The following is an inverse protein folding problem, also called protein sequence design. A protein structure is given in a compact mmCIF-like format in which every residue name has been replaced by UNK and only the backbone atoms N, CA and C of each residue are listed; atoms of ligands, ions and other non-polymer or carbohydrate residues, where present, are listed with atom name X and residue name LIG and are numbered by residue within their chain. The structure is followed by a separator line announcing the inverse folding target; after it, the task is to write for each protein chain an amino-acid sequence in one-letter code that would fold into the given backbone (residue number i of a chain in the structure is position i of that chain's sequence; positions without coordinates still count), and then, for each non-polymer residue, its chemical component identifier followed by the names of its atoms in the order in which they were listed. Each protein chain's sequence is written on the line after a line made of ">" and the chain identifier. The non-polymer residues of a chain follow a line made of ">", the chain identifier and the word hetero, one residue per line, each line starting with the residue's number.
data_IF_938931865802
#
_entry.id   IF_938931865802
#
_cell.length_a   1.000
_cell.length_b   1.000
_cell.length_c   1.000
_cell.angle_alpha   90.00
_cell.angle_beta   90.00
_cell.angle_gamma   90.00
#
_symmetry.space_group_name_H-M   'P 1'
#
loop_
_entity.id
_entity.type
_entity.pdbx_description
1 polymer ?
#
# COMPACT_ATOMS: atom_id res chain seq x y z
N UNK A 1 43.21 8.33 -12.93
CA UNK A 1 42.69 8.23 -11.86
C UNK A 1 41.12 7.83 -12.39
N UNK A 2 40.39 6.87 -12.74
CA UNK A 2 39.35 6.09 -13.05
C UNK A 2 38.97 5.41 -12.28
N UNK A 3 37.76 6.06 -11.34
CA UNK A 3 37.48 5.12 -10.35
C UNK A 3 36.04 4.33 -10.68
N UNK A 4 37.02 3.37 -10.31
CA UNK A 4 36.07 1.84 -10.97
C UNK A 4 34.72 1.67 -9.71
N UNK A 5 33.15 2.23 -10.59
CA UNK A 5 32.09 1.95 -9.86
C UNK A 5 31.79 0.05 -9.74
N UNK A 6 32.10 0.14 -8.20
CA UNK A 6 31.59 -1.59 -8.13
C UNK A 6 30.17 -1.92 -7.84
N UNK A 7 30.11 -3.21 -8.73
CA UNK A 7 28.83 -3.62 -9.12
C UNK A 7 28.09 -3.10 -7.84
N UNK A 8 26.95 -2.69 -8.12
CA UNK A 8 25.61 -2.01 -6.86
C UNK A 8 25.12 -3.53 -6.79
N UNK A 9 25.29 -3.63 -5.13
CA UNK A 9 24.87 -4.63 -4.04
C UNK A 9 23.28 -4.88 -4.28
N UNK A 10 23.32 -6.09 -5.14
CA UNK A 10 21.24 -6.65 -5.54
C UNK A 10 21.29 -6.01 -4.34
N UNK A 11 20.08 -5.66 -3.86
CA UNK A 11 19.38 -5.26 -2.45
C UNK A 11 18.34 -6.38 -2.58
N UNK A 12 17.54 -6.83 -1.39
CA UNK A 12 17.32 -7.94 -1.28
C UNK A 12 16.06 -7.75 -2.09
N UNK A 13 16.48 -9.33 -2.84
CA UNK A 13 15.50 -9.62 -3.84
C UNK A 13 13.72 -9.90 -3.46
N UNK A 14 12.61 -8.72 -3.34
CA UNK A 14 11.82 -8.56 -2.79
C UNK A 14 10.66 -10.21 -3.70
N UNK A 15 10.31 -11.24 -2.62
CA UNK A 15 9.53 -12.10 -3.15
C UNK A 15 7.97 -11.37 -3.76
N UNK A 16 7.83 -10.79 -4.97
CA UNK A 16 6.50 -10.04 -5.28
C UNK A 16 5.58 -10.89 -4.79
N UNK A 17 5.87 -12.50 -5.01
CA UNK A 17 4.22 -13.24 -4.34
C UNK A 17 3.75 -13.22 -3.23
N UNK A 18 5.48 -12.80 -1.85
CA UNK A 18 4.73 -12.34 -0.50
C UNK A 18 4.49 -11.01 -0.26
N UNK A 19 3.20 -11.09 0.34
CA UNK A 19 2.95 -9.82 0.94
C UNK A 19 4.05 -8.97 1.75
N UNK A 20 4.05 -7.66 0.81
CA UNK A 20 4.87 -7.03 1.92
C UNK A 20 4.54 -4.95 1.40
N UNK A 21 4.57 -4.25 2.60
CA UNK A 21 4.97 -2.81 2.12
C UNK A 21 5.80 -2.47 1.11
N UNK A 22 5.01 -1.36 0.65
CA UNK A 22 6.09 -0.75 -0.44
C UNK A 22 5.59 0.71 0.19
N UNK A 23 6.53 1.89 -0.09
CA UNK A 23 6.77 2.97 0.42
C UNK A 23 6.39 3.41 -0.83
N UNK A 24 5.06 4.54 -1.09
CA UNK A 24 4.72 5.49 -1.92
C UNK A 24 3.86 6.88 -1.35
N UNK A 25 4.95 7.64 -1.26
CA UNK A 25 4.69 8.96 -0.94
C UNK A 25 4.25 9.56 -2.01
N UNK A 26 3.35 10.50 -1.81
CA UNK A 26 2.25 11.02 -2.73
C UNK A 26 2.35 12.65 -1.99
N UNK A 27 1.77 13.70 -3.40
CA UNK A 27 1.45 14.67 -3.24
C UNK A 27 0.67 15.38 -2.01
N UNK A 28 0.50 14.42 -1.41
CA UNK A 28 -0.78 15.06 0.03
C UNK A 28 -0.13 14.35 1.13
N UNK A 29 0.43 13.37 0.93
CA UNK A 29 1.61 12.59 2.22
C UNK A 29 2.72 11.93 1.88
N UNK A 30 3.61 11.94 2.45
CA UNK A 30 5.10 11.39 2.87
C UNK A 30 5.03 10.01 3.78
N UNK A 31 3.79 9.97 4.25
CA UNK A 31 3.70 8.78 5.28
C UNK A 31 2.46 7.67 4.28
N UNK A 32 2.73 7.03 3.66
CA UNK A 32 1.79 6.20 3.22
C UNK A 32 2.30 4.88 2.43
N UNK A 33 1.84 3.91 2.77
CA UNK A 33 2.57 2.10 2.04
C UNK A 33 1.16 2.02 1.54
N UNK A 34 1.55 0.88 0.54
CA UNK A 34 0.68 -0.10 0.00
C UNK A 34 1.10 -1.41 0.07
N UNK A 35 0.50 -2.06 0.02
CA UNK A 35 0.75 -3.49 0.04
C UNK A 35 0.50 -4.38 -1.48
N UNK A 36 1.37 -4.81 -2.39
CA UNK A 36 1.65 -5.15 -3.07
C UNK A 36 2.20 -6.97 -3.30
N UNK A 37 1.20 -7.00 -3.52
CA UNK A 37 1.02 -9.08 -3.79
C UNK A 37 0.82 -9.25 -4.86
N UNK A 38 1.58 -10.03 -5.96
CA UNK A 38 1.29 -10.96 -7.45
C UNK A 38 1.00 -9.92 -8.30
N UNK A 39 1.58 -8.67 -8.15
CA UNK A 39 1.98 -7.47 -9.03
C UNK A 39 0.37 -6.34 -8.90
N UNK A 40 -0.45 -6.72 -7.89
CA UNK A 40 -1.45 -6.08 -7.32
C UNK A 40 -1.26 -5.33 -6.08
N UNK A 41 -2.13 -4.28 -5.98
CA UNK A 41 -2.22 -3.53 -4.63
C UNK A 41 -3.64 -4.07 -3.68
N UNK A 42 -3.26 -4.45 -2.53
CA UNK A 42 -4.48 -5.08 -1.79
C UNK A 42 -4.54 -3.67 -1.34
N UNK A 43 -4.39 -2.71 -1.05
CA UNK A 43 -5.03 -1.36 -0.40
C UNK A 43 -3.19 -0.68 0.16
N UNK A 44 -3.98 0.10 1.36
CA UNK A 44 -2.92 1.41 1.25
C UNK A 44 -2.92 1.55 2.91
N UNK A 45 -2.05 1.24 3.67
CA UNK A 45 -1.51 2.13 5.14
C UNK A 45 -1.04 3.78 5.49
N UNK A 46 -1.89 4.28 5.92
CA UNK A 46 -1.60 5.46 6.16
C UNK A 46 -1.40 6.11 7.37
N UNK A 47 0.13 6.38 7.94
CA UNK A 47 0.06 6.73 9.17
C UNK A 47 -0.28 8.25 9.46
N UNK A 48 -1.07 8.44 10.84
CA UNK A 48 -1.69 9.65 11.36
C UNK A 48 -1.22 9.21 12.76
N UNK A 49 -1.45 10.79 13.10
CA UNK A 49 -1.40 11.11 14.32
C UNK A 49 -2.24 11.99 15.01
N UNK A 50 -2.83 11.51 16.72
CA UNK A 50 -4.23 11.30 17.40
C UNK A 50 -3.79 11.26 18.54
N UNK A 51 -3.34 13.19 18.44
CA UNK A 51 -3.05 13.79 19.91
C UNK A 51 -1.15 13.24 19.94
N UNK A 52 -1.28 12.57 21.23
CA UNK A 52 0.45 11.61 21.65
C UNK A 52 0.48 10.82 20.87
N UNK A 53 -0.56 10.31 20.09
CA UNK A 53 -0.08 8.54 19.72
C UNK A 53 -0.07 8.71 18.30
N UNK A 54 0.61 7.68 17.87
CA UNK A 54 0.52 7.22 16.55
C UNK A 54 -0.35 6.49 16.44
N UNK A 55 -0.76 6.06 14.66
CA UNK A 55 -1.67 5.35 14.20
C UNK A 55 -0.91 4.91 13.00
N UNK A 56 -1.57 3.41 12.39
CA UNK A 56 -0.99 3.30 11.10
C UNK A 56 -3.03 2.59 10.61
N UNK A 57 -3.58 3.61 9.97
CA UNK A 57 -5.06 3.35 9.39
C UNK A 57 -4.94 2.44 7.96
N UNK A 58 -5.56 1.08 7.80
CA UNK A 58 -5.78 -0.01 6.21
C UNK A 58 -6.81 0.76 6.25
N UNK A 59 -6.77 1.07 4.71
CA UNK A 59 -7.55 1.18 3.83
C UNK A 59 -7.26 0.26 2.76
N UNK A 60 -9.05 -0.35 2.31
CA UNK A 60 -8.63 -1.45 1.23
C UNK A 60 -8.48 -0.43 -0.34
N UNK A 61 -8.45 -1.23 -1.06
CA UNK A 61 -8.37 -0.48 -2.77
C UNK A 61 -9.63 -0.17 -3.24
N UNK A 62 -9.91 1.10 -3.08
CA UNK A 62 -11.33 1.33 -3.59
C UNK A 62 -11.84 2.07 -2.89
N UNK A 63 -13.06 3.01 -3.54
CA UNK A 63 -14.38 3.57 -2.38
C UNK A 63 -15.67 3.23 -2.45
N UNK A 64 -15.88 3.51 -1.41
CA UNK A 64 -17.66 3.10 -1.52
C UNK A 64 -18.74 3.83 -1.89
N UNK A 65 -20.14 3.88 -2.08
CA UNK A 65 -20.87 4.90 -3.25
C UNK A 65 -20.75 5.75 -2.40
N UNK A 66 -20.07 6.68 -1.02
CA UNK A 66 -20.52 8.20 -1.75
C UNK A 66 -19.02 8.50 -2.13
N UNK A 67 -18.16 7.72 -2.53
CA UNK A 67 -16.74 8.02 -3.24
C UNK A 67 -15.56 8.22 -1.59
N UNK A 68 -16.16 7.51 -0.55
CA UNK A 68 -15.46 7.98 0.38
C UNK A 68 -14.40 5.93 0.86
N UNK A 69 -12.70 6.61 0.83
CA UNK A 69 -12.17 5.64 1.16
C UNK A 69 -13.03 5.10 2.16
N UNK A 70 -12.55 3.21 2.36
CA UNK A 70 -13.14 2.26 3.29
C UNK A 70 -11.80 2.07 4.22
N UNK A 71 -11.80 2.52 5.48
CA UNK A 71 -11.28 2.14 6.33
C UNK A 71 -11.37 0.98 7.17
N UNK A 72 -10.17 0.04 7.17
CA UNK A 72 -10.58 -1.61 7.39
C UNK A 72 -9.64 -1.85 9.23
N UNK A 73 -8.42 -1.60 9.71
CA UNK A 73 -8.14 -1.12 10.77
C UNK A 73 -7.63 -0.47 11.32
N UNK A 74 -6.84 -0.42 12.05
CA UNK A 74 -6.10 0.89 12.76
C UNK A 74 -4.97 -0.05 13.35
N UNK A 75 -3.70 -0.14 13.24
CA UNK A 75 -2.77 -0.35 14.05
C UNK A 75 -1.75 0.71 15.09
N UNK A 76 -0.96 0.57 15.75
CA UNK A 76 -0.07 1.29 16.87
C UNK A 76 1.33 1.13 15.72
N UNK A 77 1.80 -0.11 15.04
CA UNK A 77 2.97 -0.12 14.11
C UNK A 77 2.53 -0.44 12.89
N UNK A 78 3.51 0.36 11.45
CA UNK A 78 3.30 -0.34 10.19
C UNK A 78 3.64 -1.33 10.14
N UNK A 79 4.28 -2.33 11.20
CA UNK A 79 4.29 -3.86 11.02
C UNK A 79 2.99 -4.64 11.35
N UNK A 80 2.48 -3.92 12.11
CA UNK A 80 1.09 -4.65 12.40
C UNK A 80 0.09 -4.77 11.44
N UNK A 81 0.34 -2.94 10.68
CA UNK A 81 -0.53 -3.26 9.86
C UNK A 81 -0.39 -3.64 8.88
N UNK A 82 0.93 -4.27 8.22
CA UNK A 82 1.54 -4.97 7.16
C UNK A 82 1.08 -6.25 7.41
N UNK A 83 1.51 -7.06 8.79
CA UNK A 83 0.46 -8.07 8.81
C UNK A 83 -0.50 -7.88 8.70
N UNK A 84 -1.62 -7.54 9.36
CA UNK A 84 -2.63 -7.76 9.51
C UNK A 84 -3.36 -7.81 7.55
N UNK A 85 -2.96 -6.82 6.89
CA UNK A 85 -3.36 -7.13 5.31
C UNK A 85 -2.82 -8.40 4.99
N UNK A 86 -1.68 -9.27 5.36
CA UNK A 86 -1.10 -9.96 5.00
C UNK A 86 -1.91 -10.90 5.25
N UNK A 87 -2.34 -10.99 6.33
CA UNK A 87 -3.12 -12.30 7.43
C UNK A 87 -5.03 -12.19 6.56
N UNK A 88 -5.22 -10.95 6.26
CA UNK A 88 -6.41 -10.69 5.45
C UNK A 88 -6.59 -10.39 4.02
N UNK A 89 -5.41 -11.04 2.91
CA UNK A 89 -5.75 -11.16 1.45
C UNK A 89 -6.46 -11.06 1.26
N UNK A 90 -7.20 -12.09 1.34
CA UNK A 90 -8.25 -12.76 0.52
C UNK A 90 -9.39 -11.52 0.62
N UNK A 91 -9.99 -11.43 1.84
CA UNK A 91 -10.92 -10.60 2.13
C UNK A 91 -10.91 -9.01 1.71
N UNK A 92 -9.77 -8.60 1.34
CA UNK A 92 -9.42 -7.31 1.27
C UNK A 92 -9.74 -7.66 -0.48
N UNK A 93 -9.05 -8.38 -1.34
CA UNK A 93 -9.16 -8.50 -2.50
C UNK A 93 -10.87 -8.89 -2.99
N UNK A 94 -11.67 -10.00 -2.28
CA UNK A 94 -13.00 -9.75 -2.56
C UNK A 94 -13.83 -8.81 -2.20
N UNK A 95 -13.59 -7.89 -1.13
CA UNK A 95 -13.48 -6.31 -0.80
C UNK A 95 -13.79 -5.33 -1.86
N UNK A 96 -12.63 -5.32 -2.28
CA UNK A 96 -12.48 -4.36 -3.34
C UNK A 96 -12.77 -4.61 -4.78
N UNK A 97 -13.01 -5.49 -5.01
CA UNK A 97 -13.66 -6.26 -6.17
C UNK A 97 -15.33 -5.98 -6.28
N UNK A 98 -15.92 -5.18 -5.04
CA UNK A 98 -17.29 -4.63 -4.81
C UNK A 98 -17.14 -2.78 -4.45
N UNK A 99 -15.86 -2.50 -4.59
CA UNK A 99 -15.93 -1.10 -4.10
C UNK A 99 -15.17 -0.22 -5.61
N UNK A 100 -16.20 0.99 -5.94
CA UNK A 100 -15.39 2.17 -7.03
C UNK A 100 -13.78 2.03 -7.00
N UNK A 101 -13.01 2.21 -8.38
CA UNK A 101 -11.56 2.77 -8.05
C UNK A 101 -11.58 3.85 -7.32
N UNK A 102 -10.62 4.13 -6.48
CA UNK A 102 -9.98 4.81 -5.85
C UNK A 102 -9.73 6.07 -7.01
N UNK A 103 -9.92 7.42 -7.05
CA UNK A 103 -9.72 8.55 -8.20
C UNK A 103 -8.60 9.00 -7.57
N UNK A 104 -8.07 8.69 -6.89
CA UNK A 104 -6.36 8.98 -5.90
C UNK A 104 -6.02 7.76 -6.01
N UNK A 105 -5.46 6.99 -6.82
CA UNK A 105 -4.51 6.13 -6.67
C UNK A 105 -3.04 6.46 -7.29
N UNK A 106 -1.90 6.65 -5.92
CA UNK A 106 -0.99 7.30 -6.33
C UNK A 106 0.03 6.19 -6.52
N UNK A 107 -0.15 5.44 -7.50
CA UNK A 107 0.81 4.57 -8.14
C UNK A 107 0.07 4.80 -9.85
N UNK A 108 -0.85 5.58 -9.91
CA UNK A 108 -1.58 5.37 -11.56
C UNK A 108 -1.62 3.92 -12.12
N UNK A 109 -2.04 2.99 -10.86
CA UNK A 109 -2.20 1.81 -11.36
C UNK A 109 -3.39 1.54 -12.39
N UNK A 110 -4.21 2.14 -11.99
CA UNK A 110 -5.43 2.36 -13.23
C UNK A 110 -5.22 2.59 -14.82
N UNK A 111 -3.92 3.20 -15.14
CA UNK A 111 -3.67 3.20 -16.38
C UNK A 111 -2.54 2.05 -17.14
N UNK A 112 -2.48 0.92 -16.29
CA UNK A 112 -2.31 -0.15 -17.17
C UNK A 112 -3.24 -1.09 -17.53
N UNK A 113 -4.44 -0.89 -17.58
CA UNK A 113 -5.38 -1.18 -18.67
C UNK A 113 -5.73 -1.16 -20.00
N UNK A 114 -5.39 -1.76 -21.17
CA UNK A 114 -5.42 -1.79 -22.73
C UNK A 114 -4.21 -1.12 -23.22
N UNK A 115 -3.27 -1.30 -23.64
CA UNK A 115 -2.58 -1.71 -25.18
C UNK A 115 -2.95 -2.81 -25.54
#
# INVERSE_FOLDING_TARGET
>A
MTASIGPASPGPTIDETQPHAVYSPTPWSDEVWFMAHDGRCLGWILRYEEGEKQLFGVYTYGCDERGLRVWVASETTLARASAYMGFHVRELLEQSRRLAPDPVNPLGLHERRRA
#
